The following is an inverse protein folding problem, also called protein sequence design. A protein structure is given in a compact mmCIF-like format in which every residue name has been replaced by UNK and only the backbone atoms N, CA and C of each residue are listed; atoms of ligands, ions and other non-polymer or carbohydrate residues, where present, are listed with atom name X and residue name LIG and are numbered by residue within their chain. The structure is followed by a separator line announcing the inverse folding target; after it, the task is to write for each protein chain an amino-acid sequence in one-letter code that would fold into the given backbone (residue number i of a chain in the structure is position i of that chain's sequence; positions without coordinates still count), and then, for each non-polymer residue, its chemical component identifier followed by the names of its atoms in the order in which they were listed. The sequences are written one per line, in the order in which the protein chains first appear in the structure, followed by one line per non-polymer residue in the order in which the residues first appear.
data_IF_343700971555
#
_entry.id   IF_343700971555
#
_cell.length_a   1.000
_cell.length_b   1.000
_cell.length_c   1.000
_cell.angle_alpha   90.00
_cell.angle_beta   90.00
_cell.angle_gamma   90.00
#
_symmetry.space_group_name_H-M   'P 1'
#
loop_
_entity.id
_entity.type
_entity.pdbx_description
1 polymer ?
#
# COMPACT_ATOMS: atom_id res chain seq x y z
N UNK A 1 21.94 -9.74 30.08
CA UNK A 1 22.01 -10.17 28.78
C UNK A 1 20.48 -9.99 28.47
N UNK A 2 20.49 -8.88 27.02
CA UNK A 2 18.54 -8.86 27.09
C UNK A 2 17.92 -9.87 26.90
N UNK A 3 16.94 -10.11 26.53
CA UNK A 3 15.83 -11.12 25.80
C UNK A 3 15.63 -11.27 24.47
N UNK A 4 15.91 -10.07 23.88
CA UNK A 4 16.55 -9.92 22.65
C UNK A 4 17.86 -10.60 22.13
N UNK A 5 18.40 -10.45 21.87
CA UNK A 5 20.19 -11.22 21.91
C UNK A 5 20.39 -12.51 22.83
N UNK A 6 19.56 -13.23 23.80
CA UNK A 6 20.03 -14.30 23.67
C UNK A 6 19.78 -15.32 23.09
N UNK A 7 18.97 -15.84 22.88
CA UNK A 7 18.18 -16.86 21.33
C UNK A 7 19.58 -16.88 20.56
N UNK A 8 19.56 -15.12 19.76
CA UNK A 8 20.48 -15.26 18.71
C UNK A 8 21.92 -15.44 19.04
N UNK A 9 22.46 -14.71 20.42
CA UNK A 9 24.13 -15.00 20.36
C UNK A 9 24.03 -15.57 21.87
N UNK A 10 24.17 -17.41 21.66
CA UNK A 10 24.51 -17.81 22.58
C UNK A 10 25.82 -17.31 23.29
N UNK A 11 25.60 -16.46 24.79
CA UNK A 11 26.74 -16.11 25.54
C UNK A 11 27.79 -15.32 25.19
N UNK A 12 27.86 -14.97 24.18
CA UNK A 12 29.31 -13.87 23.33
C UNK A 12 29.14 -12.73 24.12
N UNK A 13 27.62 -11.71 24.49
CA UNK A 13 27.52 -10.27 24.55
C UNK A 13 26.73 -10.14 25.81
N UNK A 14 27.06 -9.06 26.65
CA UNK A 14 26.76 -9.22 27.59
C UNK A 14 26.38 -7.25 27.62
N UNK A 15 25.56 -7.38 27.60
CA UNK A 15 25.11 -5.53 27.63
C UNK A 15 23.61 -5.03 28.23
N UNK A 16 23.33 -3.92 28.96
CA UNK A 16 21.94 -3.44 28.78
C UNK A 16 20.85 -3.80 27.70
N UNK A 17 19.48 -3.54 28.19
CA UNK A 17 18.67 -3.04 27.62
C UNK A 17 18.81 -2.38 26.57
N UNK A 18 19.32 -0.85 26.89
CA UNK A 18 19.13 0.14 26.02
C UNK A 18 20.07 0.51 25.36
N UNK A 19 21.32 -0.32 25.73
CA UNK A 19 22.39 -0.42 24.50
C UNK A 19 22.44 -1.73 23.98
N UNK A 20 21.19 -2.01 23.38
CA UNK A 20 21.30 -3.76 22.65
C UNK A 20 21.51 -3.29 21.26
N UNK A 21 21.98 -3.71 20.21
CA UNK A 21 22.32 -3.49 19.30
C UNK A 21 20.90 -3.40 18.20
N UNK A 22 20.40 -4.72 18.74
CA UNK A 22 19.24 -5.82 17.59
C UNK A 22 18.10 -4.86 17.89
N UNK A 23 17.99 -4.01 19.24
CA UNK A 23 16.78 -2.91 19.76
C UNK A 23 17.45 -1.99 19.22
N UNK A 24 18.12 -1.38 19.01
CA UNK A 24 18.58 0.18 18.68
C UNK A 24 18.50 -0.01 16.30
N UNK A 25 18.54 -1.22 16.41
CA UNK A 25 18.49 -1.54 14.59
C UNK A 25 17.11 -2.14 14.16
N UNK A 26 16.13 -2.10 15.33
CA UNK A 26 14.21 -2.03 15.07
C UNK A 26 14.12 -0.34 14.71
N UNK A 27 13.44 -0.48 13.48
CA UNK A 27 12.79 0.72 13.05
C UNK A 27 11.30 0.57 13.32
N UNK A 28 11.03 1.44 13.98
CA UNK A 28 9.35 1.82 14.09
C UNK A 28 8.34 2.14 12.65
N UNK A 29 7.84 1.97 12.35
CA UNK A 29 7.10 2.47 11.31
C UNK A 29 6.11 3.54 11.34
N UNK A 30 6.05 3.12 12.95
CA UNK A 30 4.95 4.08 13.99
C UNK A 30 5.22 5.94 13.59
N UNK A 31 6.05 6.40 14.34
CA UNK A 31 6.73 7.13 15.43
C UNK A 31 8.35 7.31 14.13
N UNK A 32 8.73 6.53 13.63
CA UNK A 32 9.52 6.64 12.58
C UNK A 32 11.18 7.48 13.61
N UNK A 33 11.30 6.02 14.41
CA UNK A 33 12.47 6.23 15.75
C UNK A 33 12.91 4.66 15.43
N UNK A 34 14.35 4.46 15.51
CA UNK A 34 15.18 3.61 16.20
C UNK A 34 14.69 2.96 17.39
N UNK A 35 15.05 2.23 18.30
CA UNK A 35 14.86 1.80 19.38
C UNK A 35 13.98 0.35 19.60
N UNK A 36 12.51 0.00 19.04
CA UNK A 36 11.72 -0.36 19.18
C UNK A 36 10.40 -0.50 17.73
N UNK A 37 10.39 -1.99 17.52
CA UNK A 37 8.91 -2.49 16.50
C UNK A 37 8.05 -2.01 16.50
N UNK A 38 7.05 -1.70 15.49
CA UNK A 38 5.68 -1.39 15.55
C UNK A 38 5.09 -1.78 16.07
N UNK A 39 4.86 -2.91 17.07
CA UNK A 39 4.50 -3.87 17.77
C UNK A 39 4.14 -3.34 18.97
N UNK A 40 5.49 -2.72 19.67
CA UNK A 40 5.91 -2.15 20.51
C UNK A 40 5.79 -0.73 20.86
N UNK A 41 5.39 0.05 19.45
CA UNK A 41 5.17 1.52 19.92
C UNK A 41 4.66 2.27 21.34
N UNK A 42 4.90 2.85 21.65
CA UNK A 42 4.39 3.54 23.01
C UNK A 42 3.38 4.07 22.62
N UNK A 43 3.17 5.31 21.23
CA UNK A 43 2.35 5.82 21.06
C UNK A 43 1.69 5.42 19.60
N UNK A 44 1.12 4.39 19.58
CA UNK A 44 0.99 3.36 18.01
C UNK A 44 -0.63 4.41 17.84
N UNK A 45 -0.18 4.80 16.22
CA UNK A 45 -1.38 5.08 15.64
C UNK A 45 -2.50 4.04 15.85
N UNK A 46 -3.89 4.85 16.47
CA UNK A 46 -5.11 4.27 16.00
C UNK A 46 -5.23 3.85 14.70
N UNK A 47 -5.74 2.27 15.01
CA UNK A 47 -6.08 1.32 13.76
C UNK A 47 -7.07 2.11 12.96
N UNK A 48 -8.23 3.66 13.47
CA UNK A 48 -9.24 4.15 12.67
C UNK A 48 -8.19 5.42 11.96
N UNK A 49 -7.36 4.95 11.62
CA UNK A 49 -6.21 6.18 10.73
C UNK A 49 -5.16 5.86 9.98
N UNK A 50 -5.54 4.59 9.06
CA UNK A 50 -5.00 4.53 8.09
C UNK A 50 -4.45 4.94 7.27
N UNK A 51 -5.28 6.09 7.20
CA UNK A 51 -5.56 7.77 5.89
C UNK A 51 -5.46 8.30 7.39
N UNK A 52 -4.64 9.63 7.38
CA UNK A 52 -4.83 10.48 7.67
C UNK A 52 -5.78 11.67 7.47
N UNK A 53 -7.14 11.88 7.96
CA UNK A 53 -8.16 12.80 7.84
C UNK A 53 -8.04 14.20 7.64
N UNK A 54 -6.97 14.39 8.37
CA UNK A 54 -6.86 16.29 8.90
C UNK A 54 -5.39 16.17 9.09
N UNK A 55 -4.95 17.83 8.87
CA UNK A 55 -3.19 17.64 8.58
C UNK A 55 -2.18 17.66 9.79
N UNK A 56 -3.58 18.09 11.08
CA UNK A 56 -2.73 17.99 12.22
C UNK A 56 -2.48 16.16 12.59
N UNK A 57 -2.61 15.69 11.99
CA UNK A 57 -2.62 14.08 12.30
C UNK A 57 -0.97 13.57 11.48
N UNK A 58 -0.64 14.43 10.65
CA UNK A 58 1.05 13.95 10.32
C UNK A 58 1.70 14.92 11.24
N UNK A 59 1.53 15.24 12.32
CA UNK A 59 2.28 16.48 12.46
C UNK A 59 2.64 15.33 14.28
N UNK A 60 3.55 15.15 14.56
CA UNK A 60 3.98 14.70 15.83
C UNK A 60 3.10 15.42 17.19
N UNK A 61 2.28 14.55 17.85
CA UNK A 61 1.51 14.88 19.19
C UNK A 61 2.09 15.75 20.13
N UNK A 62 3.60 15.83 20.32
CA UNK A 62 4.68 16.78 20.87
C UNK A 62 4.44 17.93 21.01
N UNK A 63 4.71 18.37 19.31
CA UNK A 63 4.73 19.81 18.65
C UNK A 63 3.49 20.12 18.87
N UNK A 64 2.06 19.42 18.18
CA UNK A 64 0.42 20.05 18.89
C UNK A 64 0.14 20.23 19.85
N UNK A 65 0.93 19.89 21.33
CA UNK A 65 0.66 20.00 22.67
C UNK A 65 1.10 21.30 22.80
N UNK A 66 2.67 21.43 22.29
CA UNK A 66 3.46 22.42 22.62
C UNK A 66 3.08 23.63 21.75
N UNK A 67 2.50 24.17 20.57
CA UNK A 67 2.07 25.21 19.81
C UNK A 67 0.49 25.39 20.08
N UNK A 68 0.31 24.36 21.21
CA UNK A 68 -1.50 24.50 21.27
C UNK A 68 -2.02 24.19 20.24
N UNK A 69 -1.78 23.74 19.18
CA UNK A 69 -2.73 23.32 17.94
C UNK A 69 -3.80 22.36 18.03
N UNK A 70 -5.45 22.98 17.72
CA UNK A 70 -6.10 22.59 18.04
C UNK A 70 -7.05 22.12 17.52
N UNK A 71 -6.89 22.47 15.98
CA UNK A 71 -7.63 23.03 15.07
C UNK A 71 -7.57 21.89 14.21
N UNK A 72 -8.29 21.27 13.47
CA UNK A 72 -8.83 19.80 12.52
C UNK A 72 -8.79 20.48 11.28
N UNK A 73 -8.00 20.51 10.35
CA UNK A 73 -8.19 21.43 9.24
C UNK A 73 -8.07 19.80 8.28
N UNK A 74 -8.89 19.81 7.58
CA UNK A 74 -9.30 18.71 6.33
C UNK A 74 -8.44 18.49 5.57
N UNK A 75 -7.70 17.23 5.31
CA UNK A 75 -6.97 17.32 4.43
C UNK A 75 -7.77 16.98 3.31
N UNK A 76 -7.13 18.38 1.79
CA UNK A 76 -7.95 17.93 0.52
C UNK A 76 -7.94 16.98 0.48
N UNK A 77 -8.68 16.08 0.16
CA UNK A 77 -8.92 14.88 -0.66
C UNK A 77 -8.11 15.10 -2.27
N UNK A 78 -6.99 14.30 -2.14
CA UNK A 78 -6.57 14.42 -3.57
C UNK A 78 -7.56 13.97 -4.91
N UNK A 79 -8.35 14.44 -5.25
CA UNK A 79 -8.40 14.11 -6.65
C UNK A 79 -7.84 13.82 -6.95
N UNK A 80 -7.21 12.70 -7.35
CA UNK A 80 -6.25 12.19 -7.93
C UNK A 80 -7.52 12.30 -9.29
N UNK A 81 -6.96 13.06 -10.65
CA UNK A 81 -7.57 13.89 -11.63
C UNK A 81 -8.11 12.73 -12.50
N UNK A 82 -9.41 12.16 -12.78
CA UNK A 82 -9.68 11.03 -13.21
C UNK A 82 -9.12 10.28 -14.25
N UNK A 83 -7.86 9.33 -13.58
CA UNK A 83 -6.70 8.82 -14.51
C UNK A 83 -7.71 7.80 -15.22
N UNK A 84 -7.82 8.77 -16.70
CA UNK A 84 -8.77 8.27 -17.92
C UNK A 84 -8.28 5.95 -17.55
N UNK A 85 -8.75 5.71 -16.93
CA UNK A 85 -8.56 4.55 -16.65
C UNK A 85 -7.95 3.63 -17.48
N UNK A 86 -6.80 3.36 -17.90
CA UNK A 86 -6.18 2.25 -18.88
C UNK A 86 -6.44 0.93 -18.66
N UNK A 87 -6.46 0.24 -20.23
CA UNK A 87 -6.85 -1.11 -19.77
C UNK A 87 -5.23 -1.51 -21.14
N UNK A 88 -4.64 -1.98 -20.75
CA UNK A 88 -3.16 -2.38 -21.47
C UNK A 88 -3.50 -3.96 -21.42
N UNK A 89 -3.30 -4.31 -22.89
CA UNK A 89 -3.00 -6.17 -22.81
C UNK A 89 -2.14 -6.11 -24.07
N UNK A 90 -1.54 -7.09 -24.23
CA UNK A 90 -0.95 -7.43 -25.26
C UNK A 90 -2.29 -8.05 -26.59
N UNK A 91 -1.64 -7.84 -27.48
CA UNK A 91 -2.17 -7.78 -28.80
C UNK A 91 -1.89 -9.55 -29.57
N UNK A 92 -1.86 -10.25 -28.41
CA UNK A 92 -2.02 -12.06 -28.76
C UNK A 92 -3.21 -12.38 -28.14
N UNK A 93 -3.83 -13.28 -29.17
CA UNK A 93 -5.00 -13.98 -29.39
C UNK A 93 -5.30 -14.84 -28.18
N UNK A 94 -4.22 -15.33 -27.68
CA UNK A 94 -3.79 -16.08 -26.31
C UNK A 94 -4.49 -15.32 -25.06
N UNK A 95 -3.73 -14.25 -25.13
CA UNK A 95 -3.67 -13.18 -23.52
C UNK A 95 -5.53 -12.42 -23.93
N UNK A 96 -5.87 -12.05 -24.98
CA UNK A 96 -7.16 -11.65 -25.81
C UNK A 96 -8.43 -12.56 -24.93
N UNK A 97 -8.03 -13.66 -25.21
CA UNK A 97 -8.98 -15.27 -24.69
C UNK A 97 -9.19 -15.23 -23.37
N UNK A 98 -7.77 -15.52 -22.87
CA UNK A 98 -7.73 -15.80 -21.43
C UNK A 98 -8.52 -14.74 -20.43
N UNK A 99 -7.94 -13.57 -21.20
CA UNK A 99 -8.78 -11.91 -20.14
C UNK A 99 -10.32 -12.49 -20.40
N UNK A 100 -10.56 -12.41 -21.51
CA UNK A 100 -12.40 -12.57 -21.79
C UNK A 100 -13.17 -13.20 -20.57
N UNK A 101 -12.48 -14.67 -20.95
CA UNK A 101 -12.38 -15.66 -19.98
C UNK A 101 -12.68 -15.49 -18.51
N UNK A 102 -11.67 -14.95 -18.11
CA UNK A 102 -11.29 -14.46 -16.57
C UNK A 102 -12.61 -13.49 -16.03
N UNK A 103 -13.37 -12.83 -16.83
CA UNK A 103 -14.16 -11.82 -17.01
C UNK A 103 -15.65 -12.44 -17.24
N UNK A 104 -16.03 -13.78 -17.66
CA UNK A 104 -17.09 -14.63 -17.88
C UNK A 104 -17.78 -14.07 -18.67
N UNK A 105 -16.89 -13.63 -19.68
CA UNK A 105 -17.82 -13.21 -21.10
C UNK A 105 -17.55 -14.89 -21.97
N UNK A 106 -18.57 -15.33 -22.41
CA UNK A 106 -18.93 -16.19 -23.18
C UNK A 106 -18.39 -16.26 -24.47
N UNK A 107 -16.79 -16.74 -24.66
CA UNK A 107 -16.50 -16.69 -25.97
C UNK A 107 -16.38 -17.79 -26.97
N UNK A 108 -17.14 -18.70 -27.94
CA UNK A 108 -16.67 -19.38 -28.81
C UNK A 108 -15.33 -19.78 -28.38
N UNK A 109 -14.80 -21.15 -28.34
CA UNK A 109 -12.70 -21.72 -28.15
C UNK A 109 -12.18 -21.04 -30.09
N UNK A 110 -13.39 -21.32 -31.25
CA UNK A 110 -13.22 -20.82 -32.54
C UNK A 110 -13.79 -19.42 -32.98
N UNK A 111 -13.03 -18.11 -32.42
CA UNK A 111 -13.69 -17.00 -32.56
C UNK A 111 -12.27 -16.05 -33.39
N UNK A 112 -12.88 -15.57 -34.54
CA UNK A 112 -11.78 -14.97 -35.78
C UNK A 112 -10.93 -14.09 -34.74
N UNK A 113 -10.07 -13.16 -35.35
CA UNK A 113 -9.42 -12.66 -34.54
C UNK A 113 -9.25 -11.15 -34.62
N UNK A 114 -10.26 -10.80 -35.48
CA UNK A 114 -11.11 -9.04 -35.74
C UNK A 114 -12.18 -8.88 -34.74
N UNK A 115 -12.87 -10.35 -34.65
CA UNK A 115 -13.80 -11.02 -33.77
C UNK A 115 -13.21 -10.11 -32.06
N UNK A 116 -12.43 -11.29 -31.92
CA UNK A 116 -12.53 -10.97 -30.76
C UNK A 116 -11.21 -9.45 -29.59
N UNK A 117 -10.65 -8.64 -30.83
CA UNK A 117 -10.23 -7.70 -30.56
C UNK A 117 -11.54 -6.53 -30.69
N UNK A 118 -12.76 -6.87 -31.39
CA UNK A 118 -14.02 -5.87 -30.93
C UNK A 118 -14.13 -6.20 -29.36
N UNK A 119 -14.49 -7.90 -28.97
CA UNK A 119 -15.18 -7.91 -27.95
C UNK A 119 -14.51 -7.08 -27.07
N UNK A 120 -13.15 -7.54 -26.75
CA UNK A 120 -12.53 -6.48 -26.11
C UNK A 120 -12.59 -5.51 -25.71
N UNK A 121 -12.39 -4.45 -27.05
CA UNK A 121 -12.56 -3.09 -27.05
C UNK A 121 -14.11 -2.71 -26.42
N UNK A 122 -15.30 -3.65 -26.93
CA UNK A 122 -16.61 -3.09 -26.76
C UNK A 122 -16.63 -3.55 -25.11
N UNK A 123 -16.07 -4.60 -24.33
CA UNK A 123 -15.75 -4.34 -22.92
C UNK A 123 -15.13 -3.43 -22.39
N UNK A 124 -14.15 -2.96 -22.59
CA UNK A 124 -13.26 -1.97 -22.29
C UNK A 124 -14.25 -0.85 -22.59
N UNK A 125 -15.09 -0.18 -23.88
CA UNK A 125 -16.26 0.66 -23.54
C UNK A 125 -16.85 0.48 -22.49
N UNK A 126 -17.64 -0.52 -22.23
CA UNK A 126 -18.99 -0.71 -21.05
C UNK A 126 -18.14 -0.36 -19.87
N UNK A 127 -16.84 -0.18 -19.73
CA UNK A 127 -16.46 0.20 -18.15
C UNK A 127 -15.93 1.41 -18.52
N UNK A 128 -16.41 2.55 -19.34
CA UNK A 128 -15.12 3.40 -19.63
C UNK A 128 -13.71 3.61 -19.50
N UNK A 129 -13.09 2.62 -20.17
CA UNK A 129 -11.63 2.63 -19.73
C UNK A 129 -11.26 2.99 -21.27
N UNK A 130 -10.08 3.13 -21.64
CA UNK A 130 -9.21 3.07 -22.88
C UNK A 130 -8.41 2.16 -23.10
N UNK A 131 -8.87 1.23 -24.10
CA UNK A 131 -8.05 -0.03 -24.41
C UNK A 131 -7.13 -0.08 -25.32
N UNK A 132 -5.55 0.13 -24.49
CA UNK A 132 -3.89 -0.21 -25.19
C UNK A 132 -4.14 -1.08 -25.82
N UNK A 133 -3.56 -1.50 -27.04
CA UNK A 133 -3.05 -3.16 -27.04
C UNK A 133 -1.68 -2.82 -27.53
N UNK A 134 -0.91 -3.81 -26.66
CA UNK A 134 0.39 -3.81 -26.63
C UNK A 134 1.22 -4.77 -27.16
#
# INVERSE_FOLDING_TARGET
MCSFCKPQFSHVFSHPVESCPFRTSLYCSSCACYGHSTASCPDPPSALFTEPCFLEQLIPAGLLKEHGITSRTLLPKHQIPDAKKTLELSDDDAVLKAFLSRKGQAHTRSIKPAALRLLVRTYAATLGVELILV
#
